data_IF_806374140319
#
_entry.id   IF_806374140319
#
_cell.length_a   1.000
_cell.length_b   1.000
_cell.length_c   1.000
_cell.angle_alpha   90.00
_cell.angle_beta   90.00
_cell.angle_gamma   90.00
#
_symmetry.space_group_name_H-M   'P 1'
#
loop_
_entity.id
_entity.type
_entity.pdbx_description
1 polymer ?
#
# COMPACT_ATOMS: atom_id res chain seq x y z
N UNK A 1 -4.55 -19.13 -26.03
CA UNK A 1 -5.66 -19.15 -26.23
C UNK A 1 -6.32 -17.44 -26.23
N UNK A 2 -7.02 -17.10 -27.06
CA UNK A 2 -7.17 -15.52 -27.39
C UNK A 2 -8.12 -15.22 -26.53
N UNK A 3 -7.74 -14.12 -25.71
CA UNK A 3 -9.52 -13.17 -24.96
C UNK A 3 -10.33 -12.77 -25.86
N UNK A 4 -11.43 -13.61 -25.57
CA UNK A 4 -12.90 -13.52 -26.55
C UNK A 4 -13.56 -12.69 -25.45
N UNK A 5 -14.10 -12.12 -26.76
CA UNK A 5 -15.64 -10.74 -25.92
C UNK A 5 -16.26 -10.90 -24.61
N UNK A 6 -16.19 -12.10 -24.24
CA UNK A 6 -16.56 -12.84 -23.10
C UNK A 6 -16.72 -12.50 -21.55
N UNK A 7 -14.94 -12.53 -21.63
CA UNK A 7 -14.30 -12.19 -20.54
C UNK A 7 -14.82 -10.22 -19.99
N UNK A 8 -14.96 -9.96 -20.94
CA UNK A 8 -14.74 -8.45 -20.63
C UNK A 8 -16.37 -7.67 -20.67
N UNK A 9 -17.20 -8.30 -21.07
CA UNK A 9 -18.46 -7.91 -20.46
C UNK A 9 -19.32 -8.72 -19.20
N UNK A 10 -18.15 -9.88 -18.87
CA UNK A 10 -18.34 -10.09 -17.25
C UNK A 10 -17.50 -8.68 -16.43
N UNK A 11 -16.70 -8.40 -16.46
CA UNK A 11 -15.99 -7.26 -15.97
C UNK A 11 -17.03 -6.08 -15.81
N UNK A 12 -17.37 -5.59 -16.85
CA UNK A 12 -18.27 -4.24 -17.17
C UNK A 12 -19.42 -4.27 -15.92
N UNK A 13 -19.97 -5.72 -16.31
CA UNK A 13 -21.05 -6.09 -15.32
C UNK A 13 -20.88 -5.81 -13.75
N UNK A 14 -20.16 -6.19 -13.63
CA UNK A 14 -19.45 -6.10 -11.93
C UNK A 14 -19.22 -4.64 -11.67
N UNK A 15 -19.15 -3.67 -12.62
CA UNK A 15 -19.23 -2.50 -12.21
C UNK A 15 -20.20 -1.59 -12.08
N UNK A 16 -21.54 -1.95 -12.13
CA UNK A 16 -22.59 -1.19 -11.99
C UNK A 16 -22.94 -0.36 -11.52
N UNK A 17 -22.17 -0.48 -9.88
CA UNK A 17 -21.99 0.81 -9.12
C UNK A 17 -21.58 2.15 -9.21
N UNK A 18 -19.76 1.64 -10.18
CA UNK A 18 -19.24 2.83 -10.39
C UNK A 18 -19.83 3.24 -11.22
N UNK A 19 -20.62 2.71 -12.62
CA UNK A 19 -21.03 3.52 -13.96
C UNK A 19 -22.34 3.92 -13.55
N UNK A 20 -23.03 3.39 -12.22
CA UNK A 20 -24.50 4.12 -11.96
C UNK A 20 -23.53 5.98 -10.61
N UNK A 21 -22.96 5.80 -10.19
CA UNK A 21 -22.27 6.62 -9.65
C UNK A 21 -21.59 7.94 -10.48
N UNK A 22 -20.61 7.27 -11.39
CA UNK A 22 -20.15 8.30 -12.67
C UNK A 22 -21.12 8.56 -13.40
N UNK A 23 -22.11 8.61 -13.65
CA UNK A 23 -23.69 8.76 -14.87
C UNK A 23 -23.86 10.60 -14.46
N UNK A 24 -23.94 10.96 -13.01
CA UNK A 24 -23.81 12.27 -12.71
C UNK A 24 -22.90 13.11 -12.17
N UNK A 25 -21.60 12.76 -12.28
CA UNK A 25 -19.84 13.07 -11.23
C UNK A 25 -19.75 14.24 -12.52
N UNK A 26 -18.93 15.78 -12.25
CA UNK A 26 -18.76 16.73 -12.72
C UNK A 26 -17.05 15.81 -13.50
N UNK A 27 -17.27 16.64 -14.69
CA UNK A 27 -16.09 16.30 -15.66
C UNK A 27 -14.95 17.44 -15.99
N UNK A 28 -15.26 18.66 -15.17
CA UNK A 28 -14.68 20.06 -15.45
C UNK A 28 -13.08 19.69 -15.07
N UNK A 29 -12.57 18.38 -14.46
CA UNK A 29 -10.86 18.40 -14.28
C UNK A 29 -10.57 17.54 -15.00
N UNK A 30 -10.03 17.36 -15.67
CA UNK A 30 -9.39 16.56 -17.24
C UNK A 30 -8.69 15.88 -16.21
N UNK A 31 -8.00 15.69 -15.25
CA UNK A 31 -6.74 14.85 -14.05
C UNK A 31 -7.47 14.40 -12.89
N UNK A 32 -8.43 14.91 -12.48
CA UNK A 32 -9.44 14.10 -11.78
C UNK A 32 -10.43 12.97 -12.33
N UNK A 33 -11.45 13.47 -13.57
CA UNK A 33 -11.64 12.20 -14.70
C UNK A 33 -10.95 11.55 -14.91
N UNK A 34 -9.38 11.81 -15.49
CA UNK A 34 -8.23 10.82 -15.77
C UNK A 34 -8.38 9.84 -13.88
N UNK A 35 -8.08 9.78 -12.81
CA UNK A 35 -7.46 9.48 -11.98
C UNK A 35 -8.92 8.82 -11.47
N UNK A 36 -10.33 8.98 -11.69
CA UNK A 36 -11.59 8.51 -11.14
C UNK A 36 -11.88 7.47 -12.43
N UNK A 37 -11.45 7.71 -14.08
CA UNK A 37 -11.68 6.49 -14.66
C UNK A 37 -10.27 5.50 -14.55
N UNK A 38 -9.45 5.77 -13.79
CA UNK A 38 -8.38 5.06 -13.56
C UNK A 38 -8.52 3.94 -12.50
N UNK A 39 -7.94 4.71 -11.49
CA UNK A 39 -7.77 4.44 -10.25
C UNK A 39 -9.19 4.24 -9.07
N UNK A 40 -10.06 5.14 -9.56
CA UNK A 40 -11.21 5.10 -9.21
C UNK A 40 -12.31 3.68 -9.85
N UNK A 41 -11.97 3.38 -11.11
CA UNK A 41 -12.95 1.93 -11.60
C UNK A 41 -11.86 0.60 -10.90
N UNK A 42 -10.72 1.00 -10.21
CA UNK A 42 -9.72 0.01 -9.60
C UNK A 42 -10.59 -0.33 -7.76
N UNK A 43 -10.38 0.68 -7.68
CA UNK A 43 -11.60 0.58 -6.19
C UNK A 43 -12.89 -0.07 -6.29
N UNK A 44 -13.63 0.53 -7.19
CA UNK A 44 -14.85 -0.14 -7.28
C UNK A 44 -14.50 -1.69 -7.50
N UNK A 45 -14.05 -2.34 -8.53
CA UNK A 45 -13.40 -3.81 -8.35
C UNK A 45 -13.21 -4.39 -7.17
N UNK A 46 -12.23 -3.84 -6.57
CA UNK A 46 -11.31 -4.22 -5.18
C UNK A 46 -12.95 -4.33 -4.26
N UNK A 47 -14.18 -3.81 -4.30
CA UNK A 47 -15.26 -3.34 -3.28
C UNK A 47 -15.84 -4.66 -3.47
N UNK A 48 -16.13 -4.95 -5.21
CA UNK A 48 -17.03 -5.43 -5.53
C UNK A 48 -16.46 -6.99 -5.32
N UNK A 49 -15.83 -7.44 -5.36
CA UNK A 49 -14.59 -8.89 -5.32
C UNK A 49 -14.54 -8.98 -3.77
N UNK A 50 -14.30 -7.76 -2.84
CA UNK A 50 -14.32 -7.98 -1.23
C UNK A 50 -15.61 -8.00 -1.01
N UNK A 51 -16.72 -8.42 -1.41
CA UNK A 51 -18.00 -8.20 -1.11
C UNK A 51 -18.25 -7.06 -0.39
N UNK A 52 -18.24 -6.25 -0.39
CA UNK A 52 -18.43 -4.82 -0.01
C UNK A 52 -20.29 -4.45 0.19
N UNK A 53 -20.71 -4.06 0.93
CA UNK A 53 -22.47 -3.89 0.63
C UNK A 53 -22.54 -2.56 -0.74
N UNK A 54 -23.55 -2.40 -1.20
CA UNK A 54 -23.71 -1.76 -2.25
C UNK A 54 -23.55 -0.32 -2.08
N UNK A 55 -24.41 0.07 -1.02
CA UNK A 55 -24.44 0.99 -0.72
C UNK A 55 -22.47 1.82 0.27
N UNK A 56 -22.31 0.91 0.74
CA UNK A 56 -20.79 1.20 1.56
C UNK A 56 -20.10 1.52 0.06
N UNK A 57 -19.83 0.75 -1.26
CA UNK A 57 -19.54 0.82 -1.98
C UNK A 57 -19.82 2.60 -2.59
N UNK A 58 -21.07 2.96 -2.90
CA UNK A 58 -21.45 4.38 -3.58
C UNK A 58 -20.75 5.24 -2.34
N UNK A 59 -20.69 4.77 -1.16
CA UNK A 59 -19.73 6.03 -0.52
C UNK A 59 -18.70 6.33 0.06
N UNK A 60 -18.14 5.33 -0.59
CA UNK A 60 -16.35 5.09 -0.57
C UNK A 60 -15.99 5.75 -1.80
N UNK A 61 -16.65 5.41 -2.87
CA UNK A 61 -16.76 5.88 -4.08
C UNK A 61 -16.95 7.38 -4.32
N UNK A 62 -17.78 8.15 -3.58
CA UNK A 62 -17.45 9.67 -3.89
C UNK A 62 -16.61 9.96 -2.93
N UNK A 63 -16.24 9.40 -1.80
CA UNK A 63 -15.11 9.36 -0.76
C UNK A 63 -13.78 9.84 -1.55
N UNK A 64 -13.48 8.32 -2.75
CA UNK A 64 -12.52 8.50 -3.86
C UNK A 64 -12.85 9.52 -4.73
N UNK A 65 -13.87 9.91 -4.84
CA UNK A 65 -13.61 11.02 -6.13
C UNK A 65 -13.57 12.52 -5.88
N UNK A 66 -14.48 12.81 -4.23
CA UNK A 66 -14.29 14.18 -4.07
C UNK A 66 -12.88 14.49 -3.41
N UNK A 67 -12.30 13.50 -2.49
CA UNK A 67 -11.25 13.36 -1.26
C UNK A 67 -9.52 12.98 -1.74
N UNK A 68 -9.40 11.69 -2.60
CA UNK A 68 -8.62 11.12 -2.87
C UNK A 68 -8.25 11.71 -4.55
N UNK A 69 -9.27 11.27 -5.72
CA UNK A 69 -8.92 11.59 -7.00
C UNK A 69 -8.29 13.18 -7.08
N UNK A 70 -8.68 14.43 -6.41
CA UNK A 70 -7.75 15.71 -6.19
C UNK A 70 -6.80 15.85 -5.84
N UNK A 71 -6.12 14.73 -4.83
CA UNK A 71 -4.70 14.75 -4.27
C UNK A 71 -3.97 13.46 -5.25
N UNK A 72 -4.44 13.28 -6.71
CA UNK A 72 -3.38 12.26 -7.03
C UNK A 72 -2.71 13.37 -7.53
N UNK A 73 -2.63 14.73 -7.89
CA UNK A 73 -2.00 15.47 -9.13
C UNK A 73 -2.26 15.56 -10.36
N UNK A 74 -1.54 16.25 -11.47
CA UNK A 74 -1.57 16.05 -12.62
C UNK A 74 -1.98 14.62 -13.49
N UNK A 75 -2.54 14.23 -14.12
CA UNK A 75 -2.69 13.21 -15.40
C UNK A 75 -1.33 12.91 -15.65
N UNK A 76 -0.60 11.82 -15.83
CA UNK A 76 0.34 11.43 -17.12
C UNK A 76 0.35 11.89 -18.52
N UNK A 77 1.06 12.70 -19.19
CA UNK A 77 1.27 12.92 -20.04
C UNK A 77 2.60 12.00 -21.11
N UNK A 78 3.16 11.28 -20.18
CA UNK A 78 4.01 10.03 -21.01
C UNK A 78 4.38 9.09 -19.58
N UNK A 79 4.77 8.14 -20.39
CA UNK A 79 5.41 7.29 -19.42
C UNK A 79 6.46 7.33 -18.43
N UNK A 80 6.65 8.39 -18.37
CA UNK A 80 7.39 9.04 -17.67
C UNK A 80 7.03 10.25 -16.27
N UNK A 81 7.19 10.15 -15.68
CA UNK A 81 6.85 11.22 -14.11
C UNK A 81 6.81 12.07 -14.08
N UNK A 82 6.19 13.45 -14.33
CA UNK A 82 6.60 14.46 -14.20
C UNK A 82 7.40 14.57 -12.86
N UNK A 83 6.75 14.50 -11.54
CA UNK A 83 7.20 13.70 -9.83
C UNK A 83 7.03 12.60 -9.76
N UNK A 84 8.11 11.84 -9.39
CA UNK A 84 8.51 10.70 -8.69
C UNK A 84 7.83 10.25 -7.58
N UNK A 85 6.63 9.97 -7.32
CA UNK A 85 6.04 9.62 -6.19
C UNK A 85 7.12 8.39 -5.27
N UNK A 86 6.68 8.52 -3.97
CA UNK A 86 7.52 7.16 -3.09
C UNK A 86 6.94 6.44 -2.69
N UNK A 87 5.79 6.55 -3.12
CA UNK A 87 4.91 5.48 -2.63
C UNK A 87 5.39 4.20 -3.90
N UNK A 88 5.68 2.77 -2.32
CA UNK A 88 6.25 1.29 -2.52
C UNK A 88 7.65 1.54 -3.34
N UNK A 89 8.59 2.28 -2.41
CA UNK A 89 10.05 2.84 -3.21
C UNK A 89 10.84 1.77 -3.61
N UNK A 90 11.81 1.86 -4.58
CA UNK A 90 12.02 0.25 -5.34
C UNK A 90 11.09 -0.19 -5.99
N UNK A 91 10.17 -0.60 -6.04
CA UNK A 91 9.22 -1.27 -7.12
C UNK A 91 8.30 -0.46 -7.71
N UNK A 92 7.90 0.97 -7.17
CA UNK A 92 6.71 1.88 -7.67
C UNK A 92 7.45 2.43 -9.29
N UNK A 93 6.56 2.73 -10.24
CA UNK A 93 6.56 3.37 -10.97
C UNK A 93 6.58 5.15 -11.35
N UNK A 94 6.51 5.34 -9.90
CA UNK A 94 6.12 7.13 -9.95
C UNK A 94 4.62 7.12 -9.76
N UNK A 95 3.79 6.10 -9.47
CA UNK A 95 2.16 6.65 -9.55
C UNK A 95 1.73 6.92 -7.80
N UNK A 96 1.51 8.75 -7.91
CA UNK A 96 1.03 8.51 -6.08
C UNK A 96 -0.02 7.85 -5.53
N UNK A 97 -0.08 6.80 -6.02
CA UNK A 97 -1.36 6.06 -5.14
C UNK A 97 -0.73 4.18 -5.57
N UNK A 98 -0.52 3.60 -4.13
CA UNK A 98 -0.88 1.75 -4.23
C UNK A 98 -2.41 1.32 -3.39
N UNK A 99 -2.29 -0.12 -3.63
CA UNK A 99 -3.07 -0.10 -3.36
C UNK A 99 -3.24 -1.79 -1.60
N UNK A 100 -3.43 -2.21 -0.68
CA UNK A 100 -3.27 -2.97 -0.09
C UNK A 100 -5.21 -3.79 0.05
N UNK A 101 -4.84 -5.11 0.12
CA UNK A 101 -5.88 -5.84 0.41
C UNK A 101 -5.37 -6.76 1.55
N UNK A 102 -6.16 -6.55 2.66
CA UNK A 102 -5.61 -7.32 4.09
C UNK A 102 -6.72 -8.71 4.32
N UNK A 103 -5.85 -9.90 3.73
CA UNK A 103 -6.90 -11.01 4.25
C UNK A 103 -7.42 -10.85 5.52
N UNK A 104 -8.59 -11.52 5.40
CA UNK A 104 -8.92 -12.33 7.24
C UNK A 104 -8.61 -12.98 7.50
N UNK A 105 -8.84 -13.38 8.52
CA UNK A 105 -8.38 -14.70 8.64
C UNK A 105 -9.93 -15.73 9.31
N UNK A 106 -9.91 -16.27 7.99
CA UNK A 106 -11.13 -17.57 8.18
C UNK A 106 -12.25 -17.54 6.96
N UNK A 107 -13.09 -18.43 7.02
CA UNK A 107 -14.16 -18.12 5.72
C UNK A 107 -15.11 -16.83 6.03
N UNK A 108 -15.11 -16.64 5.27
CA UNK A 108 -16.40 -15.35 5.10
C UNK A 108 -15.97 -14.45 5.79
N UNK A 109 -14.74 -14.07 5.98
CA UNK A 109 -14.58 -12.84 6.14
C UNK A 109 -14.09 -11.77 4.87
N UNK A 110 -14.20 -10.71 4.81
CA UNK A 110 -14.62 -9.62 3.93
C UNK A 110 -13.26 -9.12 3.89
N UNK A 111 -11.95 -8.62 2.60
CA UNK A 111 -10.76 -7.67 2.94
C UNK A 111 -10.86 -6.69 3.29
N UNK A 112 -9.62 -6.33 4.24
CA UNK A 112 -9.92 -4.31 3.88
C UNK A 112 -9.13 -4.12 3.49
N UNK A 113 -9.77 -3.09 2.52
CA UNK A 113 -9.11 -2.25 1.58
C UNK A 113 -8.39 -0.91 1.90
N UNK A 114 -6.91 -1.03 1.32
CA UNK A 114 -6.24 0.82 1.49
C UNK A 114 -5.94 0.83 0.46
N UNK A 115 -5.81 2.45 0.67
CA UNK A 115 -4.86 3.24 -0.16
C UNK A 115 -3.94 3.69 0.43
N UNK A 116 -2.97 3.72 -0.41
CA UNK A 116 -1.58 3.93 0.56
C UNK A 116 -0.81 5.37 -0.70
N UNK A 117 -1.14 6.52 -0.46
CA UNK A 117 -0.89 8.18 -1.14
C UNK A 117 0.03 8.88 -1.40
N UNK A 118 0.77 9.55 -2.26
CA UNK A 118 1.32 10.78 -1.72
C UNK A 118 0.50 11.82 -2.32
N UNK A 119 -0.27 13.10 -1.46
CA UNK A 119 -0.81 13.59 -1.57
C UNK A 119 0.03 14.97 -2.63
N UNK A 120 -0.23 14.97 -3.92
CA UNK A 120 0.22 16.12 -5.11
C UNK A 120 -0.28 17.15 -5.53
N UNK A 121 0.22 18.11 -4.76
CA UNK A 121 -0.60 19.87 -5.20
C UNK A 121 0.83 20.36 -6.58
N UNK A 122 -0.23 21.99 -6.30
CA UNK A 122 0.77 22.65 -7.59
C UNK A 122 2.36 22.87 -7.26
N UNK A 123 2.43 23.11 -6.02
CA UNK A 123 3.75 23.19 -5.43
C UNK A 123 5.45 22.23 -5.11
N UNK A 124 4.52 21.10 -5.43
CA UNK A 124 5.07 19.38 -5.29
C UNK A 124 6.44 18.94 -5.96
N UNK A 125 7.28 19.30 -5.80
CA UNK A 125 8.83 18.99 -6.15
C UNK A 125 9.32 20.59 -6.92
N UNK A 126 8.51 21.50 -6.78
CA UNK A 126 9.21 23.33 -6.97
C UNK A 126 9.93 23.89 -5.63
N UNK A 127 10.90 24.85 -5.64
CA UNK A 127 11.69 24.78 -4.79
C UNK A 127 10.69 25.30 -3.85
N UNK A 128 9.55 25.91 -4.21
CA UNK A 128 8.50 26.03 -2.46
C UNK A 128 7.81 25.30 -2.00
N UNK A 129 8.20 23.50 -2.68
CA UNK A 129 7.83 22.43 -1.50
C UNK A 129 8.76 21.28 -2.15
N UNK A 130 10.21 21.29 -1.54
CA UNK A 130 11.06 20.36 -1.87
C UNK A 130 11.21 19.53 -1.26
N UNK A 131 10.38 18.80 -0.37
CA UNK A 131 9.58 17.60 1.18
C UNK A 131 8.57 17.09 0.70
N UNK A 132 7.68 17.90 -0.67
CA UNK A 132 6.39 17.28 -1.17
C UNK A 132 5.61 17.08 0.34
N UNK A 133 5.70 18.44 1.25
CA UNK A 133 4.85 18.27 2.71
C UNK A 133 3.43 18.97 2.38
N UNK A 134 3.25 19.97 1.67
CA UNK A 134 2.10 20.78 1.53
C UNK A 134 1.04 20.38 1.17
N UNK A 135 1.15 19.31 0.15
CA UNK A 135 -0.47 18.47 -0.61
C UNK A 135 -0.60 17.90 0.87
N UNK A 136 0.41 16.63 1.49
CA UNK A 136 -0.11 15.83 2.06
C UNK A 136 -0.57 16.50 3.04
N UNK A 137 0.33 17.50 3.88
CA UNK A 137 -0.46 18.24 5.05
C UNK A 137 -1.66 19.00 4.86
N UNK A 138 -1.91 19.49 3.91
CA UNK A 138 -3.33 19.96 3.86
C UNK A 138 -4.32 19.04 3.47
N UNK A 139 -4.11 17.45 2.76
CA UNK A 139 -4.48 16.66 2.79
C UNK A 139 -5.39 16.03 4.32
N UNK A 140 -4.03 15.65 5.12
CA UNK A 140 -4.64 15.37 6.33
C UNK A 140 -5.26 16.33 7.18
N UNK A 141 -5.09 17.52 7.24
CA UNK A 141 -5.94 18.27 8.19
C UNK A 141 -7.76 18.52 7.66
N UNK A 142 -7.82 18.30 5.88
CA UNK A 142 -8.77 18.03 5.45
C UNK A 142 -9.43 16.86 6.21
N UNK A 143 -8.98 15.65 6.02
CA UNK A 143 -9.59 14.15 6.68
C UNK A 143 -9.95 14.44 7.92
N UNK A 144 -8.75 15.12 8.95
CA UNK A 144 -9.42 15.49 10.21
C UNK A 144 -10.95 16.58 10.28
N UNK A 145 -11.04 16.86 9.97
CA UNK A 145 -12.65 17.90 9.29
C UNK A 145 -13.16 17.39 9.11
N UNK A 146 -13.61 16.04 8.21
CA UNK A 146 -14.35 15.01 7.25
C UNK A 146 -14.77 14.33 8.03
N UNK A 147 -13.19 13.35 8.41
CA UNK A 147 -13.48 11.27 8.58
C UNK A 147 -13.74 12.13 10.17
N UNK A 148 -15.12 11.15 10.71
CA UNK A 148 -15.34 11.13 12.58
C UNK A 148 -14.37 10.24 13.28
N UNK A 149 -13.91 10.56 13.64
CA UNK A 149 -12.61 9.54 15.10
C UNK A 149 -11.42 10.18 14.56
N UNK A 150 -11.27 10.47 13.11
CA UNK A 150 -9.45 10.99 12.76
C UNK A 150 -8.73 11.99 13.55
N UNK A 151 -8.02 12.35 14.67
CA UNK A 151 -7.16 12.97 15.24
C UNK A 151 -5.86 13.14 14.59
N UNK A 152 -5.29 13.76 14.51
CA UNK A 152 -4.11 14.37 14.32
C UNK A 152 -2.76 14.86 15.11
N UNK A 153 -3.18 15.36 16.74
CA UNK A 153 -2.28 15.48 17.53
C UNK A 153 -0.63 14.72 17.62
N UNK A 154 -0.80 13.47 17.62
CA UNK A 154 0.22 12.68 17.14
C UNK A 154 1.29 12.69 16.44
N UNK A 155 0.55 12.58 14.96
CA UNK A 155 1.22 13.13 13.37
C UNK A 155 1.98 13.80 13.78
N UNK A 156 1.22 15.31 14.14
CA UNK A 156 1.69 16.63 14.12
C UNK A 156 2.81 17.08 15.28
N UNK A 157 2.69 15.87 16.46
CA UNK A 157 3.91 15.65 17.66
C UNK A 157 5.10 15.67 16.95
N UNK A 158 5.00 14.01 16.39
CA UNK A 158 6.01 13.01 15.99
C UNK A 158 6.46 14.16 14.74
N UNK A 159 5.80 14.71 13.71
CA UNK A 159 6.38 14.98 13.05
C UNK A 159 7.50 16.51 13.07
N UNK A 160 6.79 17.50 14.59
CA UNK A 160 7.90 18.06 14.85
C UNK A 160 9.36 17.95 15.13
N UNK A 161 9.67 16.37 15.84
CA UNK A 161 10.89 15.20 15.79
C UNK A 161 11.40 14.64 14.58
N UNK A 162 10.82 14.71 13.90
CA UNK A 162 10.80 14.06 12.35
C UNK A 162 10.88 14.66 11.47
N UNK A 163 12.01 15.82 11.31
CA UNK A 163 11.78 16.65 10.13
C UNK A 163 13.36 17.03 9.78
N UNK A 164 13.76 16.79 8.34
CA UNK A 164 15.08 16.55 7.79
C UNK A 164 15.82 18.48 7.82
N UNK A 165 16.31 18.66 8.55
CA UNK A 165 16.97 19.62 8.26
C UNK A 165 17.38 20.29 6.80
N UNK A 166 17.06 20.88 5.53
CA UNK A 166 17.84 20.73 4.23
C UNK A 166 18.54 22.01 4.38
N UNK A 167 19.34 22.38 5.51
CA UNK A 167 20.66 23.39 5.52
C UNK A 167 22.33 22.69 5.11
N UNK A 168 21.96 21.54 5.67
CA UNK A 168 23.69 20.43 4.91
C UNK A 168 23.18 19.90 3.64
N UNK A 169 24.27 19.69 3.04
CA UNK A 169 24.28 18.68 1.74
C UNK A 169 24.03 17.67 1.30
N UNK A 170 24.46 16.97 2.81
CA UNK A 170 24.29 15.57 2.74
C UNK A 170 22.94 15.49 3.17
N UNK A 171 21.78 16.05 3.68
CA UNK A 171 20.23 15.81 4.51
C UNK A 171 19.71 16.21 2.61
N UNK A 172 20.08 17.49 2.24
CA UNK A 172 19.38 17.71 0.60
C UNK A 172 19.49 16.77 -0.21
N UNK A 173 21.00 15.77 -0.08
CA UNK A 173 20.90 14.54 -1.18
C UNK A 173 20.10 13.43 -1.36
N UNK A 174 19.44 13.45 0.18
CA UNK A 174 18.86 12.13 0.21
C UNK A 174 17.39 12.87 0.85
N UNK A 175 16.84 14.21 0.97
CA UNK A 175 15.80 14.30 1.04
C UNK A 175 14.94 14.31 -0.08
N UNK A 176 13.02 14.37 -0.06
CA UNK A 176 12.59 14.14 -0.81
C UNK A 176 11.26 14.08 -0.30
N UNK A 177 10.20 13.49 -0.69
CA UNK A 177 9.03 13.29 -0.09
C UNK A 177 8.76 12.59 1.73
N UNK A 178 8.39 13.72 1.95
CA UNK A 178 8.45 13.40 3.58
C UNK A 178 6.88 12.58 4.35
N UNK A 179 5.84 13.07 3.58
CA UNK A 179 4.54 12.42 3.92
C UNK A 179 3.97 11.59 3.09
N UNK A 180 3.69 10.29 3.38
CA UNK A 180 2.24 9.48 3.32
C UNK A 180 1.42 9.41 3.52
N UNK A 181 0.16 9.13 3.08
CA UNK A 181 -0.98 8.74 4.09
C UNK A 181 -1.49 7.58 3.53
N UNK A 182 -1.76 7.12 4.74
CA UNK A 182 -2.56 5.29 4.78
C UNK A 182 -4.33 5.62 5.19
N UNK A 183 -5.01 5.06 3.90
CA UNK A 183 -6.37 5.70 4.37
C UNK A 183 -7.17 3.91 4.44
N UNK A 184 -7.36 3.68 5.13
CA UNK A 184 -8.15 2.14 5.31
C UNK A 184 -9.41 1.99 5.54
N UNK A 185 -10.32 1.61 4.64
CA UNK A 185 -11.68 1.78 4.33
C UNK A 185 -12.21 0.05 4.76
N UNK A 186 -13.05 -0.09 5.65
CA UNK A 186 -13.47 -1.35 6.08
C UNK A 186 -14.97 -2.16 5.15
N UNK A 187 -14.71 -3.36 4.96
CA UNK A 187 -16.69 -2.98 4.11
C UNK A 187 -17.90 -3.16 5.35
N UNK A 188 -17.73 -3.27 6.37
CA UNK A 188 -18.78 -3.37 7.95
C UNK A 188 -18.55 -2.47 8.54
N UNK A 189 -17.93 -1.65 8.26
CA UNK A 189 -17.64 -0.49 9.19
C UNK A 189 -17.81 0.96 8.16
N UNK A 190 -18.18 2.37 8.48
CA UNK A 190 -18.74 3.48 7.89
C UNK A 190 -17.17 3.88 7.88
N UNK A 191 -16.11 3.97 9.02
CA UNK A 191 -15.03 4.40 9.34
C UNK A 191 -14.09 4.62 8.66
N UNK A 192 -13.68 5.31 8.17
CA UNK A 192 -11.68 5.48 7.54
C UNK A 192 -10.30 5.85 8.42
N UNK A 193 -10.19 4.65 8.78
CA UNK A 193 -8.79 4.79 9.38
C UNK A 193 -7.26 5.71 8.10
N UNK A 194 -7.25 6.84 9.01
CA UNK A 194 -6.04 7.21 9.05
C UNK A 194 -4.92 7.35 9.46
N UNK A 195 -4.07 6.72 8.06
CA UNK A 195 -2.08 7.12 8.94
C UNK A 195 -1.56 7.45 8.04
N UNK A 196 -0.50 8.89 8.71
CA UNK A 196 0.52 9.41 8.60
C UNK A 196 1.73 8.97 8.45
N UNK A 197 2.06 8.45 7.17
CA UNK A 197 3.89 7.99 6.94
C UNK A 197 4.49 9.55 6.87
N UNK A 198 5.34 9.27 7.82
CA UNK A 198 6.80 10.37 7.80
C UNK A 198 8.24 9.89 7.76
N UNK A 199 9.07 10.78 7.12
CA UNK A 199 10.25 10.05 6.31
C UNK A 199 10.98 11.35 6.20
N UNK A 200 12.04 11.04 7.41
CA UNK A 200 12.97 11.91 7.30
C UNK A 200 14.39 12.15 6.30
N UNK A 201 14.41 10.82 5.85
CA UNK A 201 16.11 9.89 5.72
C UNK A 201 17.39 10.41 5.75
N UNK A 202 17.30 11.64 6.83
CA UNK A 202 18.46 12.19 7.01
C UNK A 202 19.53 11.88 7.51
N UNK A 203 20.61 11.54 7.13
CA UNK A 203 21.79 10.81 7.72
C UNK A 203 22.24 11.10 9.02
N UNK A 204 21.91 11.92 9.72
CA UNK A 204 22.51 13.12 11.26
C UNK A 204 21.26 12.19 12.35
N UNK A 205 19.85 12.57 11.12
CA UNK A 205 18.71 12.03 11.96
C UNK A 205 18.34 10.81 12.28
N UNK A 206 18.69 9.68 11.41
CA UNK A 206 18.54 8.23 11.38
C UNK A 206 18.93 7.34 12.19
N UNK A 207 20.29 7.80 12.98
CA UNK A 207 21.19 6.95 13.76
C UNK A 207 20.51 7.84 15.27
N UNK A 208 20.08 8.39 15.28
CA UNK A 208 19.09 9.06 16.32
C UNK A 208 17.78 8.88 16.70
N UNK A 209 17.23 7.87 15.64
CA UNK A 209 15.52 8.20 16.02
C UNK A 209 15.29 6.80 17.35
N UNK A 210 15.99 5.61 17.29
CA UNK A 210 16.09 4.77 18.57
C UNK A 210 16.29 5.58 19.71
N UNK A 211 17.46 6.01 20.01
CA UNK A 211 18.45 6.74 21.09
C UNK A 211 17.53 7.55 21.77
N UNK A 212 17.38 9.09 20.77
CA UNK A 212 16.88 9.96 21.32
C UNK A 212 15.86 10.87 20.62
N UNK A 213 15.34 10.51 19.46
CA UNK A 213 14.39 11.29 18.97
C UNK A 213 12.95 10.49 18.89
N UNK A 214 12.29 9.19 19.21
CA UNK A 214 11.36 8.56 19.31
C UNK A 214 11.12 8.76 20.83
N UNK A 215 11.89 8.48 21.59
CA UNK A 215 11.79 8.99 22.92
C UNK A 215 11.15 10.31 23.33
N UNK A 216 11.90 11.45 23.04
CA UNK A 216 11.79 12.31 22.96
C UNK A 216 10.31 12.49 22.51
N UNK A 217 9.72 12.33 21.10
CA UNK A 217 8.52 12.14 20.44
C UNK A 217 7.34 11.89 20.97
N UNK A 218 7.92 10.37 21.97
CA UNK A 218 6.71 9.63 22.39
C UNK A 218 6.13 9.95 23.82
N UNK A 219 7.19 10.84 24.50
CA UNK A 219 6.85 11.26 25.88
C UNK A 219 6.08 12.95 25.60
N UNK A 220 6.21 13.50 24.48
CA UNK A 220 5.69 14.30 23.90
C UNK A 220 3.90 14.41 23.28
N UNK A 221 4.30 12.86 22.85
CA UNK A 221 2.79 12.60 22.10
C UNK A 221 1.56 12.15 23.31
N UNK A 222 2.27 11.06 23.90
CA UNK A 222 1.76 10.15 24.86
C UNK A 222 1.73 10.29 26.23
N UNK A 223 2.23 11.72 26.87
CA UNK A 223 2.63 12.26 27.77
C UNK A 223 3.82 12.02 28.55
N UNK A 224 4.41 12.83 29.45
CA UNK A 224 5.55 13.37 30.18
C UNK A 224 6.09 11.99 30.51
N UNK A 225 4.91 11.23 31.26
CA UNK A 225 5.15 9.62 31.97
C UNK A 225 5.04 8.19 31.33
N UNK A 226 4.79 8.87 29.69
CA UNK A 226 4.84 7.59 28.87
C UNK A 226 5.62 6.64 28.94
N UNK A 227 5.55 5.00 29.28
CA UNK A 227 6.04 4.33 29.19
C UNK A 227 7.43 4.17 27.70
N UNK A 228 8.59 3.71 28.18
CA UNK A 228 8.97 3.19 27.10
C UNK A 228 9.59 1.55 26.69
N UNK A 229 9.36 1.07 27.45
CA UNK A 229 9.58 -0.32 27.96
C UNK A 229 9.56 -0.91 26.74
N UNK A 230 8.20 -1.04 25.54
CA UNK A 230 8.39 -1.48 24.23
C UNK A 230 9.44 -1.08 23.39
N UNK A 231 9.77 0.30 22.98
CA UNK A 231 10.86 0.88 22.26
C UNK A 231 12.30 0.43 23.29
N UNK A 232 12.79 0.32 23.77
CA UNK A 232 13.49 0.37 24.69
C UNK A 232 14.22 -1.69 24.42
N UNK A 233 12.98 -2.28 24.48
CA UNK A 233 12.71 -3.50 24.32
C UNK A 233 13.25 -3.70 22.62
N UNK A 234 12.65 -2.82 21.34
CA UNK A 234 12.87 -2.94 20.43
C UNK A 234 14.51 -2.31 20.31
N UNK A 235 14.95 -1.30 20.90
CA UNK A 235 16.30 -0.38 20.60
C UNK A 235 17.33 -1.74 21.12
N UNK A 236 16.98 -2.19 22.14
CA UNK A 236 17.91 -3.44 22.84
C UNK A 236 17.70 -4.71 21.72
N UNK A 237 16.94 -4.79 21.00
CA UNK A 237 16.71 -5.85 20.45
C UNK A 237 17.59 -5.69 19.16
N UNK A 238 17.73 -4.63 18.54
CA UNK A 238 18.02 -3.98 17.63
C UNK A 238 19.86 -3.76 17.69
N UNK A 239 20.60 -2.91 19.28
CA UNK A 239 21.77 -2.81 19.33
C UNK A 239 22.35 -3.74 20.12
N UNK A 240 21.88 -5.15 20.27
CA UNK A 240 22.33 -5.93 21.06
C UNK A 240 22.42 -7.40 20.95
N UNK A 241 21.62 -7.66 20.27
CA UNK A 241 20.75 -9.23 20.05
C UNK A 241 21.58 -9.14 18.89
N UNK A 242 21.76 -10.81 18.48
CA UNK A 242 22.76 -11.16 17.26
C UNK A 242 22.25 -11.72 15.73
N UNK A 243 20.75 -11.47 16.26
CA UNK A 243 19.96 -11.05 15.08
C UNK A 243 19.41 -10.11 14.79
N UNK A 244 19.66 -9.33 15.87
CA UNK A 244 19.16 -7.88 15.95
C UNK A 244 19.91 -6.85 15.52
N UNK A 245 21.13 -7.05 15.07
CA UNK A 245 22.66 -6.22 14.42
C UNK A 245 22.29 -6.76 12.59
N UNK A 246 21.88 -6.92 12.41
CA UNK A 246 22.10 -7.16 10.88
C UNK A 246 20.56 -6.12 10.54
N UNK A 247 20.15 -5.56 11.61
CA UNK A 247 18.86 -4.47 11.04
C UNK A 247 19.27 -2.65 11.16
N UNK A 248 19.07 -2.29 9.99
CA UNK A 248 19.16 -1.12 9.38
C UNK A 248 18.26 -0.45 9.88
N UNK A 249 17.50 0.43 10.54
CA UNK A 249 16.76 1.61 10.56
C UNK A 249 16.22 2.34 9.49
N UNK A 250 15.40 2.47 8.97
CA UNK A 250 14.75 3.12 7.84
C UNK A 250 14.29 4.63 8.67
N UNK A 251 14.57 5.86 7.92
CA UNK A 251 14.46 6.89 8.54
C UNK A 251 12.73 6.90 8.05
N UNK A 252 11.97 6.02 8.49
CA UNK A 252 10.58 6.27 8.31
C UNK A 252 9.56 5.78 9.29
N UNK A 253 8.94 6.52 9.71
CA UNK A 253 7.82 6.04 10.51
C UNK A 253 6.20 5.90 10.24
N UNK A 254 5.10 5.47 10.77
CA UNK A 254 3.72 5.73 10.66
C UNK A 254 2.93 5.74 11.63
N UNK A 255 2.12 6.71 11.87
CA UNK A 255 1.36 7.32 12.99
C UNK A 255 -0.05 6.99 12.53
N UNK A 256 -0.85 6.12 13.72
CA UNK A 256 -2.00 6.16 13.30
C UNK A 256 -3.09 7.68 13.74
N UNK A 257 -3.77 8.20 12.88
CA UNK A 257 -4.22 9.61 13.15
C UNK A 257 -5.87 9.19 13.85
N UNK A 258 -5.76 8.84 14.94
CA UNK A 258 -6.95 8.63 15.63
C UNK A 258 -6.51 9.05 17.36
N UNK A 259 -7.46 8.51 18.78
CA UNK A 259 -7.29 8.81 19.90
C UNK A 259 -5.53 8.42 20.64
N UNK A 260 -5.29 9.40 21.03
CA UNK A 260 -4.13 8.98 22.05
C UNK A 260 -4.19 7.67 22.62
N UNK A 261 -4.92 6.81 23.21
CA UNK A 261 -5.24 5.72 24.10
C UNK A 261 -5.18 4.59 23.04
N UNK A 262 -5.30 4.86 21.75
CA UNK A 262 -5.16 4.15 20.98
C UNK A 262 -3.86 3.70 19.59
N UNK A 263 -3.75 5.12 19.35
CA UNK A 263 -2.70 5.46 17.99
C UNK A 263 -1.49 4.87 18.33
N UNK A 264 -1.02 4.51 17.53
CA UNK A 264 0.54 3.50 17.48
C UNK A 264 0.97 4.22 16.48
N UNK A 265 2.88 4.29 16.88
CA UNK A 265 3.69 4.69 15.66
C UNK A 265 4.77 3.35 15.59
N UNK A 266 4.72 3.69 13.78
CA UNK A 266 5.89 1.97 13.50
C UNK A 266 7.07 2.70 13.23
N UNK A 267 8.00 1.71 13.53
CA UNK A 267 9.46 1.95 13.57
C UNK A 267 10.05 1.02 12.10
N UNK A 268 10.49 1.35 10.99
CA UNK A 268 10.70 0.22 10.30
C UNK A 268 12.14 0.29 10.08
N UNK A 269 12.33 -0.81 9.50
CA UNK A 269 14.03 -1.39 9.67
C UNK A 269 14.03 -2.20 8.23
N UNK A 270 15.25 -2.51 8.28
CA UNK A 270 15.49 -3.67 6.97
C UNK A 270 16.85 -4.32 7.36
N UNK A 271 17.02 -5.59 6.47
CA UNK A 271 18.06 -6.68 6.50
C UNK A 271 18.20 -7.00 5.54
N UNK A 272 19.59 -7.22 5.20
CA UNK A 272 19.88 -8.12 3.61
C UNK A 272 19.94 -9.88 4.06
N UNK A 273 20.12 -10.07 5.59
CA UNK A 273 19.85 -11.53 5.89
C UNK A 273 18.68 -12.23 5.17
N UNK A 274 18.79 -13.56 4.27
CA UNK A 274 17.30 -13.75 4.24
C UNK A 274 17.19 -15.53 4.73
N UNK A 275 17.92 -15.41 5.41
CA UNK A 275 17.76 -16.89 6.34
C UNK A 275 16.57 -17.12 6.66
N UNK A 276 15.66 -18.22 6.68
CA UNK A 276 14.25 -17.99 8.16
C UNK A 276 14.36 -18.13 9.57
N UNK A 277 15.54 -18.45 9.79
CA UNK A 277 16.50 -18.65 11.00
C UNK A 277 16.52 -17.10 11.69
N UNK A 278 17.12 -16.32 11.02
CA UNK A 278 16.60 -14.70 11.01
C UNK A 278 15.47 -13.99 10.95
N UNK A 279 14.59 -14.39 9.95
CA UNK A 279 13.46 -13.77 9.55
C UNK A 279 12.49 -14.31 11.32
N UNK A 280 12.29 -15.60 11.44
CA UNK A 280 11.92 -15.80 12.51
C UNK A 280 12.34 -15.17 14.33
N UNK A 281 13.37 -14.52 13.83
CA UNK A 281 14.45 -13.79 15.62
C UNK A 281 13.58 -12.84 15.38
N UNK A 282 13.57 -12.22 13.96
CA UNK A 282 13.35 -10.76 14.38
C UNK A 282 11.65 -10.91 14.52
N UNK A 283 11.07 -11.54 13.47
CA UNK A 283 9.41 -11.60 13.84
C UNK A 283 8.98 -12.05 15.61
N UNK A 284 10.30 -12.40 16.47
CA UNK A 284 10.22 -12.81 18.06
C UNK A 284 10.72 -12.02 18.88
N UNK A 285 11.73 -10.86 18.26
CA UNK A 285 12.53 -10.17 19.16
C UNK A 285 13.63 -11.07 19.93
N UNK A 286 14.30 -12.09 19.22
CA UNK A 286 14.69 -12.97 19.81
C UNK A 286 14.65 -13.77 20.71
N UNK A 287 13.11 -14.33 20.32
CA UNK A 287 12.03 -14.92 21.12
C UNK A 287 11.57 -14.13 22.78
N UNK A 288 12.32 -12.52 22.58
CA UNK A 288 11.46 -12.13 23.79
C UNK A 288 10.27 -11.93 23.86
N UNK A 289 9.33 -11.68 22.61
CA UNK A 289 7.94 -12.13 22.27
C UNK A 289 7.86 -13.16 22.16
N UNK A 290 6.78 -14.32 22.95
CA UNK A 290 6.31 -15.64 22.72
C UNK A 290 5.50 -15.34 21.28
N UNK A 291 5.89 -16.39 20.97
CA UNK A 291 4.93 -17.03 19.99
C UNK A 291 4.60 -18.40 19.27
N UNK A 292 3.28 -18.66 18.85
CA UNK A 292 3.16 -20.22 18.74
C UNK A 292 4.37 -20.53 17.62
N UNK A 293 4.67 -22.12 17.45
CA UNK A 293 5.31 -22.95 16.60
C UNK A 293 4.71 -23.01 14.69
N UNK A 294 3.51 -23.28 15.14
CA UNK A 294 2.53 -23.24 14.00
C UNK A 294 2.43 -21.97 13.38
N UNK A 295 2.60 -20.96 14.27
CA UNK A 295 2.91 -20.04 13.31
C UNK A 295 4.08 -19.56 12.87
N UNK A 296 5.40 -19.73 13.34
CA UNK A 296 6.36 -19.61 12.46
C UNK A 296 6.57 -20.87 11.31
N UNK A 297 5.77 -21.87 11.40
CA UNK A 297 5.76 -23.21 10.67
C UNK A 297 5.18 -22.36 9.29
N UNK A 298 3.81 -21.46 9.48
CA UNK A 298 3.27 -21.06 8.50
C UNK A 298 3.93 -20.11 7.80
N UNK A 299 4.62 -18.94 8.75
CA UNK A 299 5.36 -18.19 7.70
C UNK A 299 6.21 -18.54 6.73
N UNK A 300 7.11 -19.91 7.65
CA UNK A 300 8.26 -20.92 7.01
C UNK A 300 7.60 -21.07 5.56
N UNK A 301 6.22 -21.63 5.51
CA UNK A 301 5.50 -22.13 4.32
C UNK A 301 5.70 -21.26 3.15
N UNK A 302 4.88 -19.94 3.45
CA UNK A 302 4.81 -18.70 2.95
C UNK A 302 6.35 -18.25 2.14
N UNK A 303 7.25 -17.94 3.26
CA UNK A 303 8.43 -17.77 2.54
C UNK A 303 9.29 -18.70 1.75
N UNK A 304 9.09 -19.84 2.20
CA UNK A 304 9.56 -20.86 0.98
C UNK A 304 8.85 -20.80 -0.05
N UNK A 305 7.19 -20.77 -0.02
CA UNK A 305 6.94 -20.89 -1.44
C UNK A 305 6.98 -19.75 -2.30
N UNK A 306 6.83 -18.74 -1.47
CA UNK A 306 7.29 -17.34 -2.49
C UNK A 306 8.71 -17.58 -2.88
N UNK A 307 9.72 -17.83 -2.55
CA UNK A 307 11.07 -18.19 -3.01
C UNK A 307 11.52 -19.10 -4.00
N UNK A 308 10.27 -20.32 -3.51
CA UNK A 308 10.38 -21.71 -4.73
C UNK A 308 11.41 -22.51 -3.74
N UNK A 309 11.28 -22.34 -2.52
CA UNK A 309 12.45 -23.28 -1.96
C UNK A 309 12.09 -24.53 -1.68
N UNK A 310 13.23 -25.99 -1.94
CA UNK A 310 12.40 -27.37 -1.45
C UNK A 310 12.22 -27.13 0.01
N UNK A 311 11.36 -27.88 0.77
CA UNK A 311 10.92 -28.25 2.33
C UNK A 311 11.77 -28.21 3.08
N UNK A 312 13.16 -29.03 2.47
CA UNK A 312 14.30 -29.22 3.01
C UNK A 312 15.43 -28.12 3.03
N UNK A 313 15.03 -26.92 2.67
CA UNK A 313 15.92 -26.28 2.42
C UNK A 313 16.48 -25.85 3.68
N UNK A 314 18.07 -25.46 4.53
CA UNK A 314 18.56 -25.00 5.44
C UNK A 314 17.76 -23.52 6.12
N UNK A 315 17.02 -23.91 6.98
CA UNK A 315 16.40 -22.43 7.71
C UNK A 315 17.41 -21.31 8.38
N UNK A 316 18.73 -22.02 8.42
CA UNK A 316 19.86 -21.25 8.49
C UNK A 316 20.44 -20.36 7.81
N UNK A 317 20.40 -20.75 5.89
CA UNK A 317 20.86 -20.94 4.74
C UNK A 317 20.46 -19.66 4.18
N UNK A 318 20.89 -18.36 3.45
CA UNK A 318 20.09 -17.52 2.71
C UNK A 318 19.31 -18.23 1.78
N UNK A 319 18.36 -17.59 1.41
CA UNK A 319 17.54 -17.82 0.01
C UNK A 319 18.33 -17.26 -1.19
N UNK A 320 18.39 -17.96 -2.02
CA UNK A 320 18.98 -17.62 -3.56
C UNK A 320 18.32 -16.11 -4.17
N UNK A 321 19.07 -15.34 -4.15
CA UNK A 321 18.81 -14.26 -4.90
C UNK A 321 18.51 -13.91 -6.35
N UNK A 322 17.13 -13.65 -6.54
CA UNK A 322 16.76 -13.34 -7.89
C UNK A 322 16.70 -12.25 -8.42
N UNK A 323 18.28 -11.51 -7.89
CA UNK A 323 18.62 -10.43 -8.56
C UNK A 323 19.34 -10.05 -9.51
N UNK A 324 19.39 -10.90 -10.57
CA UNK A 324 19.85 -10.93 -11.43
C UNK A 324 19.04 -10.02 -12.65
N UNK A 325 18.09 -9.52 -12.96
CA UNK A 325 17.43 -8.97 -13.52
C UNK A 325 16.57 -7.75 -12.90
N UNK A 326 17.30 -7.03 -12.01
CA UNK A 326 16.53 -5.70 -11.74
C UNK A 326 17.71 -4.14 -12.01
N UNK A 327 17.04 -4.31 -13.25
CA UNK A 327 17.31 -2.71 -13.88
C UNK A 327 16.43 -1.74 -12.69
N UNK A 328 17.65 -1.77 -11.59
CA UNK A 328 16.73 -0.77 -10.66
C UNK A 328 16.71 1.01 -11.06
N UNK A 329 15.21 0.31 -11.69
CA UNK A 329 14.48 1.72 -11.57
C UNK A 329 14.32 2.67 -10.84
N UNK A 330 14.68 2.78 -9.37
CA UNK A 330 15.38 3.93 -8.63
C UNK A 330 16.67 4.00 -7.96
N UNK A 331 17.26 4.78 -8.88
CA UNK A 331 18.09 5.36 -8.49
C UNK A 331 17.57 6.41 -7.19
N UNK A 332 17.84 6.40 -6.24
CA UNK A 332 17.94 7.72 -5.27
C UNK A 332 19.28 8.43 -5.66
N UNK A 333 19.22 8.96 -6.33
CA UNK A 333 20.47 10.28 -6.68
C UNK A 333 22.07 9.51 -6.96
N UNK A 334 21.26 8.33 -8.12
CA UNK A 334 22.62 7.85 -8.83
C UNK A 334 23.48 6.76 -7.40
N UNK A 335 22.94 6.70 -6.52
CA UNK A 335 23.46 5.21 -5.32
C UNK A 335 22.58 4.15 -5.47
N UNK A 336 23.00 2.68 -5.85
CA UNK A 336 22.11 1.89 -5.62
C UNK A 336 21.54 1.49 -4.54
N UNK A 337 20.41 0.81 -4.66
CA UNK A 337 19.49 0.31 -3.71
C UNK A 337 19.62 -0.33 -2.48
N UNK A 338 20.55 0.20 -1.29
CA UNK A 338 20.92 -0.61 -0.35
C UNK A 338 20.40 -1.92 -0.03
N UNK A 339 19.19 -2.36 -0.43
CA UNK A 339 18.38 -3.16 0.07
C UNK A 339 17.76 -4.09 -1.88
N UNK A 340 18.95 -4.45 -2.12
CA UNK A 340 18.58 -5.62 -3.75
C UNK A 340 17.96 -6.83 -3.47
N UNK A 341 18.03 -7.54 -2.14
CA UNK A 341 18.07 -9.01 -1.92
C UNK A 341 17.17 -9.07 -0.47
N UNK A 342 16.79 -8.06 0.60
CA UNK A 342 16.60 -8.08 1.26
C UNK A 342 15.30 -7.71 1.80
N UNK A 343 14.40 -8.23 3.23
CA UNK A 343 13.25 -7.54 3.68
C UNK A 343 13.09 -6.50 4.48
N UNK A 344 11.98 -5.71 4.73
CA UNK A 344 11.54 -5.06 5.50
C UNK A 344 10.84 -5.65 6.55
N UNK A 345 10.94 -4.89 7.65
CA UNK A 345 10.15 -4.74 9.17
C UNK A 345 9.86 -3.87 9.42
N UNK A 346 8.37 -3.80 10.05
CA UNK A 346 8.53 -2.76 11.23
C UNK A 346 7.59 -3.49 12.64
N UNK A 347 8.10 -2.67 13.69
CA UNK A 347 7.71 -2.66 15.02
C UNK A 347 6.83 -1.74 15.46
N UNK A 348 5.58 -2.02 15.31
CA UNK A 348 4.17 -1.25 15.73
C UNK A 348 4.34 -0.84 17.29
N UNK A 349 4.18 0.00 17.54
CA UNK A 349 4.64 0.60 19.14
C UNK A 349 3.37 1.24 19.79
N UNK A 350 3.01 1.07 21.28
CA UNK A 350 2.42 2.15 21.91
C UNK A 350 2.61 1.42 23.40
N UNK A 351 2.62 2.82 24.25
CA UNK A 351 3.28 2.86 25.67
C UNK A 351 2.28 1.60 27.04
N UNK A 352 1.00 1.20 26.10
CA UNK A 352 0.47 0.35 26.93
C UNK A 352 0.10 -0.87 26.71
N UNK A 353 1.21 -1.25 25.38
CA UNK A 353 1.55 -3.22 25.45
C UNK A 353 2.83 -3.31 26.02
N UNK A 354 2.69 -4.73 26.35
CA UNK A 354 4.05 -4.95 27.14
C UNK A 354 5.13 -5.81 25.76
N UNK A 355 4.60 -6.17 24.24
CA UNK A 355 5.53 -6.26 23.39
C UNK A 355 4.99 -5.25 22.15
N UNK A 356 5.63 -5.13 20.85
CA UNK A 356 5.15 -4.19 19.90
C UNK A 356 4.90 -5.47 18.71
N UNK A 357 3.51 -5.23 18.17
CA UNK A 357 3.48 -5.87 17.04
C UNK A 357 4.30 -6.16 15.80
N UNK A 358 5.22 -7.05 15.27
CA UNK A 358 6.26 -7.01 14.40
C UNK A 358 5.60 -6.92 13.16
N UNK A 359 5.90 -6.82 12.08
CA UNK A 359 5.61 -7.35 10.48
C UNK A 359 6.56 -7.03 9.71
N UNK A 360 6.64 -8.60 9.27
CA UNK A 360 7.20 -8.76 7.95
C UNK A 360 6.88 -7.99 6.59
N UNK A 361 7.02 -7.51 5.35
CA UNK A 361 7.17 -7.03 4.28
C UNK A 361 8.20 -8.24 3.19
N UNK A 362 7.62 -8.75 2.40
CA UNK A 362 8.61 -9.39 1.48
C UNK A 362 8.13 -8.66 0.05
N UNK A 363 9.61 -7.84 -0.86
CA UNK A 363 9.18 -7.56 -2.12
C UNK A 363 9.38 -8.25 -3.16
N UNK A 364 8.11 -8.63 -3.88
CA UNK A 364 7.88 -9.21 -4.72
C UNK A 364 8.93 -9.35 -5.88
N UNK A 365 8.93 -8.12 -6.29
CA UNK A 365 10.47 -7.88 -7.22
C UNK A 365 11.51 -8.53 -7.08
N UNK A 366 12.34 -8.67 -5.90
CA UNK A 366 13.02 -9.27 -4.98
C UNK A 366 12.80 -10.61 -4.93
N UNK A 367 12.41 -11.58 -4.55
CA UNK A 367 11.84 -12.62 -3.97
C UNK A 367 11.28 -13.53 -4.96
N UNK A 368 10.21 -13.38 -5.89
CA UNK A 368 9.54 -13.93 -6.71
C UNK A 368 10.37 -13.96 -8.10
N UNK A 369 9.73 -15.10 -8.87
CA UNK A 369 9.98 -15.17 -10.19
C UNK A 369 8.98 -14.27 -11.02
N UNK A 370 7.64 -14.13 -10.94
CA UNK A 370 6.86 -13.47 -11.32
C UNK A 370 5.69 -12.79 -10.40
N UNK A 371 4.87 -11.62 -10.91
CA UNK A 371 3.77 -11.31 -10.01
C UNK A 371 2.55 -12.17 -9.96
N UNK A 372 2.79 -13.25 -10.45
CA UNK A 372 1.28 -14.31 -10.72
C UNK A 372 2.20 -15.53 -10.11
N UNK A 373 3.35 -15.87 -9.83
CA UNK A 373 4.31 -17.27 -8.66
C UNK A 373 3.83 -16.48 -7.32
N UNK A 374 3.99 -15.41 -7.26
CA UNK A 374 3.58 -14.75 -5.91
C UNK A 374 2.44 -14.80 -5.22
N UNK A 375 1.29 -14.24 -6.25
CA UNK A 375 0.32 -14.75 -6.27
C UNK A 375 -0.19 -15.89 -5.69
N UNK A 376 0.18 -16.82 -6.68
CA UNK A 376 0.02 -17.96 -6.00
C UNK A 376 0.72 -18.96 -5.15
N UNK A 377 1.63 -18.44 -4.53
CA UNK A 377 1.86 -18.87 -3.68
C UNK A 377 1.56 -18.56 -2.00
N UNK A 378 0.90 -17.26 -2.53
CA UNK A 378 -0.25 -16.82 -1.04
C UNK A 378 -1.46 -17.11 -1.45
N UNK A 379 -2.50 -17.09 -2.73
CA UNK A 379 -3.39 -17.69 -2.84
C UNK A 379 -3.61 -19.25 -2.61
N UNK A 380 -2.73 -20.09 -3.12
CA UNK A 380 -2.48 -21.39 -2.81
C UNK A 380 -2.68 -21.52 -1.53
N UNK A 381 -1.83 -21.08 -0.43
CA UNK A 381 -1.63 -21.26 0.61
C UNK A 381 -3.04 -21.15 1.25
N UNK A 382 -3.61 -20.27 1.01
CA UNK A 382 -5.39 -19.55 1.62
C UNK A 382 -6.35 -20.42 1.32
N UNK A 383 -6.38 -21.25 -0.29
CA UNK A 383 -6.90 -22.01 -0.59
C UNK A 383 -6.87 -23.67 0.37
N UNK A 384 -6.00 -23.76 0.75
CA UNK A 384 -5.74 -24.93 1.47
C UNK A 384 -6.28 -25.05 3.25
N UNK A 385 -6.65 -24.00 3.12
CA UNK A 385 -6.78 -23.32 4.74
C UNK A 385 -8.60 -22.63 4.39
N UNK A 386 -9.32 -23.33 3.32
CA UNK A 386 -10.60 -23.10 3.33
C UNK A 386 -11.23 -21.28 2.66
N UNK A 387 -10.09 -20.64 2.31
CA UNK A 387 -9.90 -19.42 1.38
C UNK A 387 -10.01 -19.11 0.12
N UNK A 388 -10.25 -20.19 -0.27
CA UNK A 388 -10.14 -20.16 -2.11
C UNK A 388 -11.33 -19.62 -2.37
N UNK A 389 -12.53 -18.72 -2.09
CA UNK A 389 -13.20 -17.67 -2.69
C UNK A 389 -12.54 -16.46 -2.68
N UNK A 390 -11.63 -16.09 -1.10
CA UNK A 390 -10.96 -15.05 -1.27
C UNK A 390 -9.87 -14.72 -2.25
N UNK A 391 -9.40 -15.85 -2.47
CA UNK A 391 -8.05 -16.21 -3.02
C UNK A 391 -8.40 -15.93 -4.85
N UNK A 392 -9.24 -16.92 -5.29
CA UNK A 392 -9.90 -15.93 -6.42
C UNK A 392 -10.58 -14.63 -6.45
N UNK A 393 -10.99 -14.67 -5.43
CA UNK A 393 -11.39 -12.94 -5.77
C UNK A 393 -10.39 -11.80 -5.72
N UNK A 394 -9.23 -12.08 -5.38
CA UNK A 394 -7.85 -11.34 -5.13
C UNK A 394 -7.49 -11.41 -6.77
N UNK A 395 -7.39 -12.96 -7.15
CA UNK A 395 -6.62 -13.10 -8.92
C UNK A 395 -7.77 -12.21 -9.43
N UNK A 396 -8.67 -12.05 -9.75
CA UNK A 396 -10.09 -11.20 -10.63
C UNK A 396 -9.63 -10.06 -10.60
N UNK A 397 -9.25 -8.89 -8.73
CA UNK A 397 -8.92 -8.13 -9.41
C UNK A 397 -7.32 -7.84 -9.75
N UNK A 398 -6.69 -8.70 -9.59
CA UNK A 398 -5.26 -8.14 -10.64
C UNK A 398 -4.96 -8.02 -11.75
N UNK A 399 -6.22 -9.17 -12.60
CA UNK A 399 -6.51 -9.78 -13.96
C UNK A 399 -7.29 -8.27 -14.52
N UNK A 400 -8.63 -8.04 -13.62
CA UNK A 400 -8.61 -6.74 -13.88
C UNK A 400 -7.73 -5.45 -14.11
N UNK A 401 -6.75 -5.65 -13.50
CA UNK A 401 -5.48 -4.64 -13.87
C UNK A 401 -4.49 -4.28 -14.54
N UNK A 402 -3.82 -6.12 -14.69
CA UNK A 402 -3.27 -6.43 -16.07
C UNK A 402 -3.76 -7.63 -16.74
N UNK A 403 -3.04 -7.63 -17.98
CA UNK A 403 -3.26 -9.11 -18.83
C UNK A 403 -2.28 -10.13 -17.60
N UNK A 404 -3.06 -11.73 -18.15
CA UNK A 404 -2.30 -12.61 -17.50
C UNK A 404 -1.12 -13.26 -17.68
N UNK A 405 -0.70 -12.65 -19.67
CA UNK A 405 0.75 -12.30 -19.76
C UNK A 405 1.84 -11.73 -19.03
N UNK A 406 1.24 -10.56 -18.50
CA UNK A 406 2.12 -9.73 -17.94
C UNK A 406 2.14 -9.99 -16.23
N UNK A 407 0.91 -10.76 -15.96
CA UNK A 407 1.60 -11.25 -14.83
C UNK A 407 2.98 -12.66 -14.86
N UNK A 408 2.38 -13.26 -15.68
CA UNK A 408 3.20 -14.48 -16.15
C UNK A 408 4.79 -13.93 -15.91
N UNK A 409 4.83 -13.00 -17.00
CA UNK A 409 6.85 -12.64 -17.89
C UNK A 409 6.86 -11.33 -16.55
N UNK A 410 6.18 -10.71 -15.69
CA UNK A 410 6.89 -9.45 -15.42
C UNK A 410 6.49 -8.96 -13.42
N UNK A 411 7.16 -8.50 -13.01
CA UNK A 411 7.09 -8.22 -11.97
C UNK A 411 6.90 -6.57 -11.67
N UNK A 412 6.11 -6.48 -10.41
CA UNK A 412 6.07 -4.93 -9.64
C UNK A 412 4.45 -4.38 -9.86
N UNK A 413 3.52 -5.06 -10.03
CA UNK A 413 2.30 -4.78 -10.03
C UNK A 413 2.14 -5.24 -8.34
N UNK A 414 2.36 -6.43 -7.80
CA UNK A 414 2.29 -7.29 -6.53
C UNK A 414 3.40 -6.71 -6.41
N UNK A 415 3.60 -5.29 -5.30
CA UNK A 415 4.82 -5.34 -4.95
C UNK A 415 5.39 -5.78 -3.48
N UNK A 416 4.46 -6.04 -2.48
CA UNK A 416 4.66 -6.11 -1.03
C UNK A 416 3.80 -7.44 -1.13
N UNK A 417 4.30 -8.78 -0.16
CA UNK A 417 3.20 -8.96 1.02
C UNK A 417 3.54 -8.86 2.53
N UNK A 418 2.74 -8.61 3.25
CA UNK A 418 3.26 -8.55 4.34
C UNK A 418 2.49 -9.29 5.52
N UNK A 419 3.51 -10.38 5.91
CA UNK A 419 2.94 -11.18 7.61
C UNK A 419 3.29 -10.72 8.48
N UNK A 420 2.25 -10.68 9.78
CA UNK A 420 2.37 -10.48 10.92
C UNK A 420 1.74 -11.46 12.12
N UNK A 421 1.68 -12.03 12.96
CA UNK A 421 0.87 -13.11 13.52
C UNK A 421 -0.13 -11.85 14.87
N UNK A 422 -1.11 -13.22 14.28
CA UNK A 422 -2.45 -12.53 15.20
C UNK A 422 -3.14 -14.35 15.37
N UNK A 423 -2.92 -14.14 17.07
CA UNK A 423 -4.02 -15.38 17.41
C UNK A 423 -3.73 -16.50 17.35
N UNK A 424 -1.81 -17.32 17.09
CA UNK A 424 -1.99 -18.20 16.65
C UNK A 424 -1.43 -18.35 14.70
N UNK A 425 -2.09 -17.57 13.58
CA UNK A 425 -2.29 -17.59 12.57
C UNK A 425 -1.05 -16.22 12.22
N UNK A 426 -1.10 -16.82 10.75
CA UNK A 426 -0.56 -15.44 10.16
C UNK A 426 -1.73 -14.67 9.20
N UNK A 427 -1.50 -13.27 10.07
CA UNK A 427 -2.49 -12.24 9.20
C UNK A 427 -1.73 -11.64 8.00
N UNK A 428 -2.32 -11.52 7.09
CA UNK A 428 -1.42 -11.68 5.18
C UNK A 428 -2.02 -10.27 4.90
N UNK A 429 -1.14 -9.49 4.88
CA UNK A 429 -1.50 -7.91 3.93
C UNK A 429 -0.73 -8.14 2.05
N UNK A 430 -1.75 -7.87 1.14
CA UNK A 430 -0.95 -7.49 -0.09
C UNK A 430 -1.12 -6.60 -0.20
N UNK A 431 0.19 -6.01 -0.86
CA UNK A 431 0.25 -4.46 -1.26
C UNK A 431 1.10 -4.79 -3.12
N UNK A 432 0.12 -3.83 -3.31
CA UNK A 432 0.08 -3.62 -5.11
C UNK A 432 -0.49 -2.49 -5.72
N UNK A 433 0.27 -2.15 -7.19
CA UNK A 433 0.61 -0.74 -7.62
C UNK A 433 -0.63 -1.01 -9.00
N UNK A 434 -1.31 -0.01 -8.99
CA UNK A 434 -1.64 0.10 -10.48
C UNK A 434 -0.89 0.20 -11.86
N UNK A 435 -0.24 0.87 -11.61
CA UNK A 435 1.18 0.67 -12.40
C UNK A 435 1.03 2.02 -13.79
N UNK A 436 0.78 3.06 -13.28
CA UNK A 436 0.03 4.17 -13.94
C UNK A 436 0.70 4.35 -15.23
N UNK A 437 2.43 4.76 -14.49
CA UNK A 437 3.44 5.14 -15.71
C UNK A 437 3.72 4.16 -16.66
N UNK A 438 4.20 3.23 -16.05
CA UNK A 438 4.33 1.72 -16.55
C UNK A 438 3.24 1.13 -17.82
N UNK A 439 2.28 1.23 -17.66
CA UNK A 439 1.32 0.57 -18.25
C UNK A 439 0.83 2.08 -19.32
N UNK A 440 1.31 3.31 -19.24
CA UNK A 440 1.07 4.59 -19.73
C UNK A 440 -0.18 4.09 -21.33
N UNK A 441 0.79 3.64 -22.23
CA UNK A 441 0.18 3.55 -23.26
C UNK A 441 -1.36 2.64 -23.23
N UNK A 442 -1.23 1.53 -22.78
CA UNK A 442 -2.22 0.54 -22.55
C UNK A 442 -3.69 1.16 -22.01
N UNK A 443 -3.08 2.18 -20.58
CA UNK A 443 -4.53 3.02 -20.56
C UNK A 443 -4.90 4.11 -21.14
N UNK A 444 -3.87 4.59 -22.07
CA UNK A 444 -4.14 5.58 -23.08
C UNK A 444 -5.40 4.99 -24.04
N UNK A 445 -5.57 3.63 -23.98
CA UNK A 445 -5.91 3.03 -25.26
C UNK A 445 -7.12 2.71 -24.52
N UNK A 446 -7.45 1.89 -23.46
CA UNK A 446 -8.46 1.37 -22.30
C UNK A 446 -9.67 2.55 -22.35
N UNK A 447 -8.78 4.23 -21.80
CA UNK A 447 -9.69 4.83 -22.17
C UNK A 447 -9.75 5.95 -23.28
N UNK A 448 -9.67 5.49 -24.58
CA UNK A 448 -10.22 6.31 -25.68
C UNK A 448 -11.07 6.20 -26.20
N UNK A 449 -11.80 6.87 -26.64
CA UNK A 449 -13.34 6.67 -27.09
C UNK A 449 -13.65 5.38 -28.01
N UNK A 450 -14.06 4.26 -27.92
CA UNK A 450 -14.29 3.42 -28.82
C UNK A 450 -15.62 4.31 -30.17
N UNK A 451 -14.65 3.80 -30.76
CA UNK A 451 -15.75 4.40 -32.55
C UNK A 451 -16.70 3.30 -32.03
N UNK A 452 -17.76 4.30 -32.51
CA UNK A 452 -19.44 3.61 -33.04
C UNK A 452 -19.00 3.25 -34.11
N UNK A 453 -18.60 1.97 -34.01
CA UNK A 453 -18.64 1.25 -35.52
C UNK A 453 -20.29 1.51 -36.40
N UNK A 454 -20.15 1.86 -37.41
CA UNK A 454 -21.37 1.84 -38.42
C UNK A 454 -21.71 0.21 -38.33
N UNK A 455 -22.81 -0.04 -37.67
CA UNK A 455 -23.96 -0.82 -37.31
C UNK A 455 -24.91 -0.30 -38.14
N UNK A 456 -24.49 -0.96 -39.97
CA UNK A 456 -25.97 -0.80 -40.74
C UNK A 456 -26.52 -1.79 -40.43
N UNK A 457 -27.95 -1.75 -39.06
CA UNK A 457 -28.37 -2.38 -39.22
C UNK A 457 -29.67 -1.03 -39.11
N UNK A 458 -30.60 -1.49 -40.13
CA UNK A 458 -32.18 -1.64 -40.50
C UNK A 458 -32.55 -0.40 -39.37
N UNK A 459 -33.18 0.87 -39.88
CA UNK A 459 -34.00 1.79 -39.54
C UNK A 459 -35.50 0.86 -39.12
N UNK A 460 -36.02 0.48 -38.21
CA UNK A 460 -37.19 0.45 -37.90
C UNK A 460 -37.71 1.45 -37.22
N UNK A 461 -39.23 2.44 -37.96
CA UNK A 461 -39.56 2.92 -37.29
C UNK A 461 -40.49 2.63 -35.90
N UNK A 462 -40.87 3.85 -35.25
CA UNK A 462 -41.56 4.09 -34.41
C UNK A 462 -41.49 4.20 -32.90
N UNK A 463 -41.20 4.70 -31.73
CA UNK A 463 -41.70 5.24 -30.60
C UNK A 463 -41.98 6.20 -30.06
N UNK A 464 -43.51 6.81 -30.68
CA UNK A 464 -43.74 8.17 -30.22
C UNK A 464 -43.02 8.62 -28.73
N UNK A 465 -42.81 9.86 -28.41
CA UNK A 465 -42.79 10.51 -26.96
C UNK A 465 -44.23 11.16 -27.01
N UNK A 466 -45.25 10.63 -25.89
CA UNK A 466 -46.07 11.31 -25.37
C UNK A 466 -45.82 12.35 -24.74
N UNK A 467 -45.49 13.42 -24.81
CA UNK A 467 -45.66 14.46 -23.86
C UNK A 467 -46.91 14.73 -23.03
N UNK A 468 -46.56 14.43 -21.81
CA UNK A 468 -47.93 14.90 -20.82
C UNK A 468 -46.92 16.13 -20.43
N UNK A 469 -48.17 16.74 -20.84
CA UNK A 469 -48.22 18.48 -20.31
C UNK A 469 -48.96 19.45 -20.60
N UNK A 470 -50.25 19.20 -20.98
CA UNK A 470 -50.93 20.19 -21.38
C UNK A 470 -52.54 20.06 -21.03
N UNK A 471 -53.07 20.79 -19.92
CA UNK A 471 -54.36 20.84 -19.68
C UNK A 471 -54.11 22.09 -18.66
N UNK A 472 -54.26 23.50 -18.98
CA UNK A 472 -54.88 24.63 -18.80
C UNK A 472 -55.10 25.53 -20.31
#
# INVERSE_FOLDING_TARGET
MGSTVSDTDDFESQLRVFHNVSRYLPTDDANQVFWWQTTGRHFARMMHEGRYPEARQVELLLFYRFVIAPRLGPRPTSATPGFRSRVAPGVGDGSPIGYSWRWGTGPNTKPLIRHYIEAIGPLTGTTADPLNEFAAKEMLHHLGQLVPGVELPLAWKFGAHIRPSLTDESTRAVAGSSILIGLQCAPDSPDVEVMAGLMTRSPAQVPELLPTIFPRAMRDAYGPDASLDVLNMVREFVEQDKQGKYLTILGTTAIDCCDVATSRFKVYVTTTNTSFDHLAAVMTLGGRKPEFADSLAQLKELWYALKGLDPEFPTTAEAPSNAHSVVSNGTTNGKPNANVSGVTFYFDIHPKYKYPHVKLQVDVSKHATSDLDAIHAVTGFLERRGQGADAQAYLNVVRAMVSDEELRTRRGLQAFFAFAFKGGEVDITSYFLPQVYRRYAEIQEELAPKEEGNSEGGMSPRSQRRSRFESY
#
